data_IF_803675868920
#
_entry.id   IF_803675868920
#
_cell.length_a   1.000
_cell.length_b   1.000
_cell.length_c   1.000
_cell.angle_alpha   90.00
_cell.angle_beta   90.00
_cell.angle_gamma   90.00
#
_symmetry.space_group_name_H-M   'P 1'
#
loop_
_entity.id
_entity.type
_entity.pdbx_description
1 polymer ?
#
# COMPACT_ATOMS: atom_id res chain seq x y z
N UNK A 1 -36.77 6.44 -26.35
CA UNK A 1 -36.27 5.60 -25.26
C UNK A 1 -34.43 5.45 -25.71
N UNK A 2 -34.15 5.06 -24.26
CA UNK A 2 -32.56 4.72 -24.45
C UNK A 2 -32.25 4.12 -25.36
N UNK A 3 -31.36 4.14 -25.84
CA UNK A 3 -30.44 3.18 -26.74
C UNK A 3 -30.50 1.77 -26.35
N UNK A 4 -30.23 0.92 -27.15
CA UNK A 4 -29.58 -0.45 -26.73
C UNK A 4 -28.40 -0.07 -26.21
N UNK A 5 -27.73 -0.25 -24.71
CA UNK A 5 -27.67 -1.51 -23.97
C UNK A 5 -28.63 -1.09 -23.06
N UNK A 6 -29.03 0.55 -22.59
CA UNK A 6 -29.37 1.47 -21.81
C UNK A 6 -30.90 1.33 -21.12
N UNK A 7 -31.58 0.20 -21.67
CA UNK A 7 -33.18 0.76 -21.53
C UNK A 7 -33.33 -0.18 -20.24
N UNK A 8 -34.54 0.32 -19.59
CA UNK A 8 -34.94 0.19 -18.29
C UNK A 8 -35.53 -1.28 -18.22
N UNK A 9 -34.81 -2.62 -17.99
CA UNK A 9 -35.54 -4.10 -17.96
C UNK A 9 -35.33 -4.29 -16.37
N UNK A 10 -36.42 -5.38 -16.49
CA UNK A 10 -36.56 -5.87 -15.22
C UNK A 10 -35.32 -6.26 -14.75
N UNK A 11 -34.96 -6.43 -13.43
CA UNK A 11 -33.43 -6.75 -12.97
C UNK A 11 -33.61 -7.88 -12.54
N UNK A 12 -32.75 -9.29 -12.38
CA UNK A 12 -32.57 -10.68 -11.45
C UNK A 12 -31.18 -10.23 -11.30
N UNK A 13 -30.67 -11.09 -10.23
CA UNK A 13 -29.50 -11.63 -9.42
C UNK A 13 -29.12 -12.91 -9.39
N UNK A 14 -27.95 -13.15 -10.55
CA UNK A 14 -27.39 -14.26 -10.11
C UNK A 14 -25.97 -14.61 -9.48
N UNK A 15 -25.61 -15.36 -9.02
CA UNK A 15 -24.33 -15.46 -7.89
C UNK A 15 -23.32 -16.12 -9.23
N UNK A 16 -22.14 -15.68 -9.24
CA UNK A 16 -21.21 -16.35 -9.93
C UNK A 16 -20.99 -17.39 -10.76
N UNK A 17 -21.76 -18.81 -9.77
CA UNK A 17 -21.98 -20.03 -10.24
C UNK A 17 -23.39 -20.35 -10.98
N UNK A 18 -24.17 -19.34 -10.45
CA UNK A 18 -25.77 -19.68 -11.24
C UNK A 18 -25.34 -18.96 -12.62
N UNK A 19 -24.53 -18.28 -12.85
CA UNK A 19 -24.36 -17.57 -14.01
C UNK A 19 -23.57 -18.29 -14.58
N UNK A 20 -22.40 -19.47 -14.64
CA UNK A 20 -21.79 -19.68 -15.17
C UNK A 20 -22.52 -21.27 -15.16
N UNK A 21 -23.17 -21.69 -15.13
CA UNK A 21 -24.53 -22.50 -14.83
C UNK A 21 -25.28 -22.24 -16.18
N UNK A 22 -25.66 -21.22 -15.81
CA UNK A 22 -26.39 -20.38 -17.04
C UNK A 22 -25.86 -20.10 -18.09
N UNK A 23 -24.42 -19.79 -18.26
CA UNK A 23 -23.62 -19.37 -19.49
C UNK A 23 -23.53 -20.83 -20.32
N UNK A 24 -23.36 -21.78 -19.26
CA UNK A 24 -23.00 -23.30 -19.75
C UNK A 24 -24.04 -23.68 -20.35
N UNK A 25 -25.60 -23.84 -19.77
CA UNK A 25 -26.58 -24.34 -20.47
C UNK A 25 -27.19 -23.62 -21.50
N UNK A 26 -27.17 -22.21 -21.80
CA UNK A 26 -27.13 -21.54 -22.76
C UNK A 26 -26.64 -22.31 -24.04
N UNK A 27 -25.33 -21.90 -24.04
CA UNK A 27 -24.13 -22.99 -24.55
C UNK A 27 -24.37 -23.96 -25.61
N UNK A 28 -24.70 -25.20 -24.61
CA UNK A 28 -25.12 -26.46 -24.73
C UNK A 28 -26.83 -26.95 -24.57
N UNK A 29 -27.43 -26.30 -24.40
CA UNK A 29 -28.92 -26.15 -24.90
C UNK A 29 -30.05 -25.79 -26.13
N UNK A 30 -29.06 -25.57 -27.17
CA UNK A 30 -29.55 -25.71 -28.71
C UNK A 30 -29.63 -23.93 -28.89
N UNK A 31 -29.69 -23.17 -27.55
CA UNK A 31 -29.80 -21.62 -27.91
C UNK A 31 -29.07 -21.55 -28.74
N UNK A 32 -29.49 -20.08 -29.82
CA UNK A 32 -28.08 -19.41 -30.61
C UNK A 32 -27.58 -18.90 -30.32
N UNK A 33 -26.10 -18.76 -30.46
CA UNK A 33 -25.01 -17.64 -30.00
C UNK A 33 -25.53 -16.46 -29.79
N UNK A 34 -26.20 -16.17 -30.62
CA UNK A 34 -26.76 -14.54 -30.15
C UNK A 34 -27.60 -14.70 -28.74
N UNK A 35 -28.28 -15.63 -28.20
CA UNK A 35 -28.76 -15.34 -27.05
C UNK A 35 -27.66 -15.65 -25.49
N UNK A 36 -26.52 -16.64 -25.92
CA UNK A 36 -25.06 -16.87 -25.56
C UNK A 36 -24.53 -15.14 -25.04
N UNK A 37 -24.11 -14.44 -26.15
CA UNK A 37 -23.67 -13.60 -26.32
C UNK A 37 -24.17 -12.14 -25.84
N UNK A 38 -25.52 -12.33 -26.05
CA UNK A 38 -26.60 -11.11 -25.09
C UNK A 38 -26.77 -11.27 -23.60
N UNK A 39 -26.55 -12.80 -23.22
CA UNK A 39 -26.09 -13.02 -21.50
C UNK A 39 -24.78 -12.96 -20.93
N UNK A 40 -23.72 -13.10 -21.85
CA UNK A 40 -22.80 -12.96 -21.22
C UNK A 40 -22.03 -11.52 -21.34
N UNK A 41 -22.13 -10.81 -22.61
CA UNK A 41 -21.64 -9.33 -22.75
C UNK A 41 -22.59 -8.41 -22.51
N UNK A 42 -23.82 -8.87 -22.63
CA UNK A 42 -25.29 -8.03 -21.62
C UNK A 42 -25.29 -7.67 -20.69
N UNK A 43 -25.38 -9.18 -20.41
CA UNK A 43 -26.05 -9.60 -18.47
C UNK A 43 -27.86 -9.91 -19.51
N UNK A 44 -27.91 -10.02 -20.13
CA UNK A 44 -29.52 -10.29 -20.61
C UNK A 44 -30.19 -11.44 -21.06
N UNK A 45 -31.34 -11.86 -20.38
CA UNK A 45 -31.86 -13.00 -20.68
C UNK A 45 -33.41 -12.86 -21.59
N UNK A 46 -33.86 -13.96 -22.47
CA UNK A 46 -35.30 -13.80 -22.83
C UNK A 46 -35.78 -14.83 -21.76
N UNK A 47 -36.47 -14.16 -20.64
CA UNK A 47 -37.76 -14.98 -20.03
C UNK A 47 -39.50 -15.13 -21.38
N UNK A 48 -40.53 -16.02 -20.60
CA UNK A 48 -41.62 -15.92 -20.88
C UNK A 48 -42.45 -14.59 -21.00
N UNK A 49 -41.99 -13.64 -19.79
CA UNK A 49 -42.19 -12.22 -19.38
C UNK A 49 -41.43 -11.19 -20.01
N UNK A 50 -40.68 -11.52 -21.19
CA UNK A 50 -40.13 -10.49 -22.19
C UNK A 50 -38.55 -10.82 -21.26
N UNK A 51 -37.59 -9.64 -21.84
CA UNK A 51 -35.91 -9.95 -21.88
C UNK A 51 -35.79 -8.73 -20.21
N UNK A 52 -34.85 -9.54 -19.77
CA UNK A 52 -34.58 -8.87 -18.50
C UNK A 52 -32.99 -8.52 -18.05
N UNK A 53 -32.78 -7.39 -17.23
CA UNK A 53 -31.21 -7.68 -17.32
C UNK A 53 -30.86 -8.43 -16.32
N UNK A 54 -29.31 -9.36 -16.12
CA UNK A 54 -28.87 -9.79 -15.03
C UNK A 54 -27.65 -8.93 -14.61
N UNK A 55 -28.07 -8.81 -13.15
CA UNK A 55 -26.84 -8.11 -12.63
C UNK A 55 -26.03 -9.51 -11.45
N UNK A 56 -24.75 -9.67 -11.67
CA UNK A 56 -23.95 -10.47 -11.04
C UNK A 56 -23.60 -9.99 -9.65
N UNK A 57 -24.31 -10.60 -8.87
CA UNK A 57 -24.04 -10.30 -7.30
C UNK A 57 -23.20 -11.37 -6.73
N UNK A 58 -21.89 -10.97 -6.99
CA UNK A 58 -20.96 -11.76 -6.08
C UNK A 58 -20.67 -12.00 -4.68
N UNK A 59 -21.52 -11.78 -4.09
CA UNK A 59 -21.91 -11.72 -2.64
C UNK A 59 -22.91 -13.21 -2.58
N UNK A 60 -23.73 -13.48 -3.30
CA UNK A 60 -24.97 -14.45 -3.25
C UNK A 60 -24.29 -15.78 -2.84
N UNK A 61 -23.62 -16.00 -3.31
CA UNK A 61 -22.84 -17.53 -2.62
C UNK A 61 -21.29 -17.57 -1.91
N UNK A 62 -21.36 -16.13 -1.02
CA UNK A 62 -20.30 -16.17 -0.11
C UNK A 62 -20.29 -17.19 0.77
N UNK A 63 -18.25 -17.60 0.58
CA UNK A 63 -18.45 -18.92 1.78
C UNK A 63 -18.27 -18.26 2.98
N UNK A 64 -18.62 -18.68 4.31
CA UNK A 64 -18.28 -18.32 5.60
C UNK A 64 -16.70 -18.95 6.02
N UNK A 65 -16.12 -18.40 7.13
CA UNK A 65 -14.82 -18.66 7.92
C UNK A 65 -14.91 -19.94 8.32
N UNK A 66 -15.99 -20.59 8.51
CA UNK A 66 -16.62 -22.04 9.01
C UNK A 66 -16.24 -22.80 7.99
N UNK A 67 -16.04 -22.70 6.87
CA UNK A 67 -15.84 -23.55 5.54
C UNK A 67 -14.39 -23.16 5.00
N UNK A 68 -13.46 -22.97 5.78
CA UNK A 68 -11.83 -22.55 6.01
C UNK A 68 -10.89 -23.87 5.88
N UNK A 69 -11.36 -24.98 6.06
CA UNK A 69 -10.63 -26.00 6.43
C UNK A 69 -9.79 -26.92 4.99
N UNK A 70 -10.41 -25.74 4.27
CA UNK A 70 -10.09 -26.32 2.81
C UNK A 70 -8.82 -25.32 2.46
N UNK A 71 -8.52 -24.40 3.07
CA UNK A 71 -7.94 -23.03 2.64
C UNK A 71 -6.25 -23.29 2.95
N UNK A 72 -4.80 -23.60 1.83
CA UNK A 72 -3.83 -23.56 2.20
C UNK A 72 -3.19 -22.05 2.33
N UNK A 73 -2.72 -21.83 3.42
CA UNK A 73 -1.52 -20.59 3.58
C UNK A 73 -0.12 -21.08 3.68
N UNK A 74 0.61 -19.93 2.50
CA UNK A 74 2.32 -19.91 2.99
C UNK A 74 2.16 -18.88 2.75
N UNK A 75 3.81 -18.34 3.14
CA UNK A 75 4.38 -17.38 3.25
C UNK A 75 5.86 -17.30 2.52
N UNK A 76 6.02 -16.39 1.94
CA UNK A 76 7.19 -15.98 1.10
C UNK A 76 8.10 -14.74 1.37
N UNK A 77 9.15 -14.72 1.72
CA UNK A 77 10.13 -13.22 1.65
C UNK A 77 10.13 -12.56 0.66
N UNK A 78 9.80 -11.90 0.05
CA UNK A 78 9.04 -10.98 -1.15
C UNK A 78 10.57 -9.62 -1.50
N UNK A 79 10.87 -9.43 -0.54
CA UNK A 79 11.85 -8.52 -0.50
C UNK A 79 12.18 -8.36 0.95
N UNK A 80 13.64 -7.99 0.97
CA UNK A 80 14.88 -7.56 2.34
C UNK A 80 15.05 -6.21 1.85
N UNK A 81 15.26 -5.11 2.62
CA UNK A 81 15.33 -4.07 2.81
C UNK A 81 16.45 -3.64 4.07
N UNK A 82 18.11 -2.85 3.93
CA UNK A 82 18.06 -3.00 5.01
C UNK A 82 18.97 -1.20 4.82
N UNK A 83 18.98 -0.43 5.95
CA UNK A 83 19.05 0.90 6.00
C UNK A 83 20.49 0.53 7.16
N UNK A 84 21.75 0.75 6.26
CA UNK A 84 22.81 0.31 7.63
C UNK A 84 23.85 2.03 6.94
N UNK A 85 25.11 1.76 7.96
CA UNK A 85 26.25 2.93 7.93
C UNK A 85 27.26 2.13 7.41
N UNK A 86 27.30 0.41 7.27
CA UNK A 86 28.53 0.08 6.57
C UNK A 86 28.27 -1.38 5.55
N UNK A 87 28.94 -2.31 5.08
CA UNK A 87 28.81 -2.97 4.14
C UNK A 87 28.60 -4.15 4.88
N UNK A 88 27.17 -4.51 4.82
CA UNK A 88 27.30 -6.45 6.20
C UNK A 88 27.03 -7.29 4.84
N UNK A 89 28.14 -7.55 4.52
CA UNK A 89 27.98 -8.77 3.15
C UNK A 89 29.50 -9.50 3.65
N UNK A 90 28.63 -11.02 3.28
CA UNK A 90 29.99 -11.97 3.46
C UNK A 90 30.25 -12.76 2.15
N UNK A 91 29.53 -12.13 0.74
CA UNK A 91 29.55 -12.14 -0.69
C UNK A 91 30.28 -11.43 -1.28
N UNK A 92 31.27 -11.37 -2.47
CA UNK A 92 31.88 -10.58 -2.73
C UNK A 92 30.60 -9.58 -3.72
N UNK A 93 31.06 -8.18 -3.61
CA UNK A 93 30.54 -6.94 -4.38
C UNK A 93 31.02 -6.44 -5.66
N UNK A 94 30.21 -6.63 -6.53
CA UNK A 94 30.70 -5.91 -7.79
C UNK A 94 29.86 -4.50 -7.73
N UNK A 95 31.27 -3.56 -7.51
CA UNK A 95 31.39 -2.50 -7.38
C UNK A 95 31.70 -1.46 -8.68
N UNK A 96 30.18 -0.42 -9.10
CA UNK A 96 30.37 0.17 -10.13
C UNK A 96 31.10 1.14 -9.96
N UNK A 97 32.13 1.90 -10.80
CA UNK A 97 32.93 2.87 -11.16
C UNK A 97 31.78 3.95 -11.78
N UNK A 98 31.04 3.69 -12.55
CA UNK A 98 30.22 4.61 -13.16
C UNK A 98 28.78 3.66 -12.87
N UNK A 99 28.25 4.37 -12.04
CA UNK A 99 26.37 4.03 -12.05
C UNK A 99 25.39 4.36 -12.82
N UNK A 100 24.62 3.68 -12.92
CA UNK A 100 23.31 3.43 -14.09
C UNK A 100 22.10 4.12 -13.37
N UNK A 101 21.92 5.50 -13.75
CA UNK A 101 21.17 6.44 -13.15
C UNK A 101 19.92 5.53 -12.91
N UNK A 102 19.32 4.71 -13.97
CA UNK A 102 18.41 3.68 -14.21
C UNK A 102 18.22 2.92 -12.71
N UNK A 103 19.06 2.60 -12.23
CA UNK A 103 19.62 1.81 -11.18
C UNK A 103 19.33 2.72 -10.01
N UNK A 104 19.12 3.77 -9.40
CA UNK A 104 19.09 4.74 -8.74
C UNK A 104 17.44 4.34 -8.01
N UNK A 105 16.79 4.86 -6.77
CA UNK A 105 15.70 4.61 -6.01
C UNK A 105 14.94 5.90 -6.11
N UNK A 106 14.24 5.90 -7.21
CA UNK A 106 13.36 7.07 -8.14
C UNK A 106 11.89 6.77 -7.30
N UNK A 107 11.33 5.78 -7.29
CA UNK A 107 10.14 5.80 -6.61
C UNK A 107 9.90 5.49 -4.76
N UNK A 108 9.18 5.14 -4.99
CA UNK A 108 8.60 5.08 -3.01
C UNK A 108 8.96 3.80 -2.94
N UNK A 109 9.25 3.22 -1.93
CA UNK A 109 9.54 2.25 -1.45
C UNK A 109 9.06 2.47 0.26
N UNK A 110 7.91 3.55 0.19
CA UNK A 110 7.73 3.55 1.51
C UNK A 110 8.43 3.70 3.16
N UNK A 111 9.53 3.93 2.72
CA UNK A 111 10.65 3.94 4.07
C UNK A 111 11.42 5.18 4.30
N UNK A 112 10.85 5.50 5.17
CA UNK A 112 11.71 6.99 5.38
C UNK A 112 12.53 7.01 6.52
N UNK A 113 13.65 7.81 6.25
CA UNK A 113 14.96 7.78 7.59
C UNK A 113 15.02 8.74 8.20
N UNK A 114 15.10 9.44 9.80
CA UNK A 114 15.80 10.67 9.84
C UNK A 114 16.72 10.99 9.77
N UNK A 115 16.90 12.24 9.14
CA UNK A 115 18.54 12.84 8.07
C UNK A 115 18.64 14.09 9.02
N UNK A 116 19.76 14.67 9.15
CA UNK A 116 20.16 16.05 9.63
C UNK A 116 21.10 16.20 8.15
N UNK A 117 20.75 17.45 8.00
CA UNK A 117 20.81 18.87 6.91
C UNK A 117 21.53 20.11 7.65
N UNK A 118 22.38 19.99 7.55
CA UNK A 118 23.31 21.50 7.39
C UNK A 118 21.96 22.68 7.76
N UNK A 119 21.09 22.97 6.91
CA UNK A 119 20.50 24.15 7.02
C UNK A 119 19.08 23.55 7.80
N UNK A 120 19.10 22.79 9.09
CA UNK A 120 17.81 22.58 9.80
C UNK A 120 18.60 22.10 11.48
N UNK A 121 17.84 22.94 12.20
CA UNK A 121 18.29 23.05 13.53
C UNK A 121 17.43 21.29 14.03
N UNK A 122 16.72 20.76 13.59
CA UNK A 122 17.24 19.23 14.01
C UNK A 122 16.73 18.41 13.02
N UNK A 123 17.04 17.14 13.17
CA UNK A 123 16.61 16.12 12.18
C UNK A 123 15.30 15.77 11.49
N UNK A 124 15.21 15.65 10.60
CA UNK A 124 13.31 15.57 10.27
C UNK A 124 13.52 14.39 9.38
N UNK A 125 12.62 13.54 9.12
CA UNK A 125 12.18 12.28 8.63
C UNK A 125 11.92 12.70 6.91
N UNK A 126 12.43 11.98 6.00
CA UNK A 126 12.38 11.79 4.93
C UNK A 126 12.46 10.79 3.98
N UNK A 127 11.35 10.65 3.01
CA UNK A 127 11.28 9.50 2.57
C UNK A 127 12.91 9.20 1.42
N UNK A 128 12.91 7.76 1.40
CA UNK A 128 14.35 7.51 1.05
C UNK A 128 14.75 7.78 -0.11
N UNK A 129 13.42 7.74 -1.08
CA UNK A 129 13.33 8.31 -2.73
C UNK A 129 13.44 9.67 -2.63
N UNK A 130 13.79 10.63 -2.06
CA UNK A 130 13.81 11.96 -1.74
C UNK A 130 15.55 12.14 -1.43
N UNK A 131 15.80 11.23 -1.44
CA UNK A 131 17.45 11.34 -0.75
C UNK A 131 17.98 10.84 -2.05
N UNK A 132 18.83 12.11 -2.39
CA UNK A 132 19.93 11.52 -3.67
C UNK A 132 21.09 10.63 -3.63
N UNK A 133 20.78 9.64 -4.18
CA UNK A 133 21.60 8.20 -3.98
C UNK A 133 22.13 7.65 -5.35
N UNK A 134 22.95 6.79 -5.63
CA UNK A 134 23.64 6.08 -6.28
C UNK A 134 23.83 4.67 -5.94
N UNK A 135 23.80 3.93 -7.25
CA UNK A 135 24.18 2.25 -7.30
C UNK A 135 25.19 2.01 -6.99
N UNK A 136 25.77 1.97 -5.79
CA UNK A 136 27.39 1.48 -5.85
C UNK A 136 27.79 0.42 -6.24
N UNK A 137 27.22 -0.77 -6.13
CA UNK A 137 26.84 -2.14 -6.17
C UNK A 137 26.16 -3.25 -6.10
N UNK A 138 26.07 -4.18 -6.80
CA UNK A 138 25.69 -5.46 -6.67
C UNK A 138 26.02 -6.26 -5.89
N UNK A 139 25.55 -7.73 -5.21
CA UNK A 139 25.94 -8.85 -4.36
C UNK A 139 24.77 -9.85 -5.53
N UNK A 140 25.00 -10.86 -5.84
CA UNK A 140 24.77 -11.92 -6.74
C UNK A 140 23.94 -11.48 -7.84
N UNK A 141 22.92 -12.27 -8.03
CA UNK A 141 21.72 -11.66 -9.27
C UNK A 141 21.07 -10.54 -8.67
N UNK A 142 20.19 -10.62 -7.24
CA UNK A 142 19.53 -10.09 -6.77
C UNK A 142 19.19 -8.71 -5.78
N UNK A 143 20.98 -8.43 -5.61
CA UNK A 143 21.09 -7.43 -4.62
C UNK A 143 21.72 -6.30 -5.06
N UNK A 144 21.11 -5.22 -4.66
CA UNK A 144 21.14 -3.82 -4.98
C UNK A 144 21.81 -3.23 -3.64
N UNK A 145 23.33 -2.20 -3.96
CA UNK A 145 23.56 -1.18 -2.44
C UNK A 145 23.59 -0.12 -3.29
N UNK A 146 22.70 0.93 -2.86
CA UNK A 146 22.66 2.36 -3.02
C UNK A 146 23.19 3.53 -1.52
N UNK A 147 24.30 4.10 -2.05
CA UNK A 147 24.88 5.53 -1.42
C UNK A 147 23.52 6.23 -1.33
N UNK A 148 23.24 6.58 -0.33
CA UNK A 148 22.22 7.84 -0.27
C UNK A 148 22.90 8.91 0.72
N UNK A 149 22.33 10.51 0.00
CA UNK A 149 23.46 11.71 0.45
C UNK A 149 22.79 12.52 1.38
N UNK A 150 22.28 12.65 2.62
CA UNK A 150 21.50 13.54 3.05
C UNK A 150 21.80 14.98 3.00
N UNK A 151 22.96 15.26 2.85
CA UNK A 151 23.52 16.54 2.64
C UNK A 151 22.77 17.52 1.34
N UNK A 152 22.81 16.81 0.38
CA UNK A 152 22.30 17.22 -0.64
C UNK A 152 20.70 17.37 -0.93
N UNK A 153 19.78 16.75 0.12
CA UNK A 153 18.82 16.52 0.16
C UNK A 153 17.84 18.59 0.23
N UNK A 154 17.32 18.52 -0.69
CA UNK A 154 16.46 19.89 -0.88
C UNK A 154 15.64 19.24 -0.80
N UNK A 155 14.19 20.56 0.17
CA UNK A 155 13.03 20.10 0.32
C UNK A 155 12.40 20.74 -0.58
N UNK A 156 11.28 19.97 -1.52
CA UNK A 156 10.17 19.98 -2.68
C UNK A 156 11.50 19.73 -4.22
N UNK A 157 12.63 19.54 -4.16
CA UNK A 157 13.49 19.53 -5.27
C UNK A 157 13.54 18.02 -5.23
N UNK A 158 13.12 17.35 -6.56
CA UNK A 158 14.42 15.94 -6.99
C UNK A 158 15.08 16.15 -7.30
N UNK A 159 16.16 16.52 -6.01
CA UNK A 159 17.71 16.34 -6.99
C UNK A 159 18.29 15.04 -6.94
N UNK A 160 18.65 14.60 -8.52
CA UNK A 160 19.40 13.74 -9.13
C UNK A 160 20.82 14.23 -8.89
N UNK A 161 21.98 13.28 -8.30
CA UNK A 161 23.07 13.23 -8.58
C UNK A 161 23.48 13.82 -10.04
N UNK A 162 24.33 15.05 -10.47
CA UNK A 162 24.55 15.06 -11.72
C UNK A 162 26.35 14.50 -11.69
N UNK A 163 26.56 14.94 -13.07
CA UNK A 163 27.64 13.96 -13.79
C UNK A 163 29.21 14.45 -12.35
N UNK A 164 28.81 15.84 -12.87
CA UNK A 164 30.27 16.57 -11.58
C UNK A 164 29.91 15.82 -10.37
N UNK A 165 29.18 15.68 -9.57
CA UNK A 165 28.85 14.83 -8.41
C UNK A 165 29.37 13.43 -8.38
N UNK A 166 28.69 12.93 -9.58
CA UNK A 166 29.48 11.22 -9.64
C UNK A 166 31.15 11.28 -9.48
N UNK A 167 31.43 12.29 -10.35
CA UNK A 167 32.76 12.66 -10.69
C UNK A 167 33.57 12.77 -9.12
N UNK A 168 33.78 13.71 -8.32
CA UNK A 168 33.53 13.95 -7.16
C UNK A 168 33.67 12.88 -6.23
N UNK A 169 32.52 12.14 -6.41
CA UNK A 169 32.32 10.65 -5.42
C UNK A 169 33.53 9.62 -6.30
N UNK A 170 33.57 9.72 -7.40
CA UNK A 170 34.46 8.59 -7.65
C UNK A 170 35.64 8.71 -7.47
N UNK A 171 36.43 10.12 -7.85
CA UNK A 171 37.58 10.45 -7.86
C UNK A 171 38.29 10.69 -6.69
N UNK A 172 37.59 10.90 -5.54
CA UNK A 172 37.44 11.75 -3.96
C UNK A 172 37.29 10.48 -2.77
N UNK A 173 36.29 9.85 -3.12
CA UNK A 173 35.83 8.89 -2.15
C UNK A 173 36.40 7.29 -2.55
N UNK A 174 35.23 6.54 -4.11
CA UNK A 174 35.24 5.16 -4.24
C UNK A 174 36.72 4.63 -4.63
N UNK A 175 37.51 5.68 -5.63
CA UNK A 175 38.67 4.96 -5.73
C UNK A 175 39.48 5.08 -4.62
N UNK A 176 39.77 5.99 -3.99
CA UNK A 176 40.89 6.38 -2.92
C UNK A 176 40.57 4.71 -1.87
N UNK A 177 39.32 4.39 -1.59
CA UNK A 177 38.73 3.64 -0.92
C UNK A 177 39.10 2.20 -1.57
N UNK A 178 39.22 1.51 -2.74
CA UNK A 178 39.42 0.64 -3.26
C UNK A 178 41.24 0.98 -3.59
N UNK A 179 41.57 1.50 -3.88
CA UNK A 179 43.29 1.75 -3.46
C UNK A 179 43.65 1.16 -1.85
N UNK A 180 42.49 1.95 -1.14
CA UNK A 180 43.50 1.34 0.30
C UNK A 180 42.99 -0.50 0.72
N UNK A 181 41.81 -0.69 0.07
CA UNK A 181 41.64 -2.37 0.93
C UNK A 181 41.58 -3.20 -0.35
N UNK A 182 42.27 -2.97 -1.51
CA UNK A 182 42.91 -3.93 -3.08
C UNK A 182 43.66 -3.31 -3.43
N UNK A 183 44.70 -2.98 -2.89
CA UNK A 183 45.94 -2.30 -3.67
C UNK A 183 46.47 -3.09 -5.18
N UNK A 184 46.05 -4.63 -5.16
CA UNK A 184 46.59 -5.19 -6.19
C UNK A 184 45.49 -5.26 -7.28
N UNK A 185 44.31 -4.61 -7.32
CA UNK A 185 43.25 -4.54 -8.27
C UNK A 185 43.20 -3.08 -9.09
N UNK A 186 44.43 -2.23 -8.42
CA UNK A 186 44.56 -1.02 -8.83
C UNK A 186 44.90 -1.18 -10.12
N UNK A 187 45.63 -2.08 -10.60
CA UNK A 187 46.37 -2.09 -12.11
C UNK A 187 44.91 -1.63 -13.01
N UNK A 188 43.81 -2.57 -12.64
CA UNK A 188 42.27 -2.69 -13.53
C UNK A 188 41.00 -1.76 -13.19
N UNK A 189 41.73 -0.61 -11.66
CA UNK A 189 40.86 0.21 -12.05
C UNK A 189 41.16 1.60 -12.68
N UNK A 190 40.20 1.96 -13.23
CA UNK A 190 40.57 3.45 -13.73
C UNK A 190 41.10 4.54 -13.09
N UNK A 191 42.02 5.53 -13.72
CA UNK A 191 42.66 6.18 -12.64
C UNK A 191 42.02 7.92 -12.55
N UNK A 192 40.81 7.76 -13.29
CA UNK A 192 39.41 8.95 -12.91
C UNK A 192 38.24 8.46 -13.63
N UNK A 193 36.91 9.38 -13.20
CA UNK A 193 35.97 8.74 -13.82
C UNK A 193 35.96 9.68 -14.86
N UNK A 194 36.12 10.00 -15.67
CA UNK A 194 36.01 10.24 -17.08
C UNK A 194 37.26 9.32 -17.82
N UNK A 195 38.06 8.44 -17.27
CA UNK A 195 39.17 7.54 -18.43
C UNK A 195 37.59 6.38 -17.90
N UNK A 196 37.17 6.07 -16.79
CA UNK A 196 35.82 5.18 -16.57
C UNK A 196 34.78 5.61 -17.95
N UNK A 197 34.64 6.21 -18.03
CA UNK A 197 33.41 6.77 -19.17
C UNK A 197 33.86 6.39 -20.36
N UNK A 198 35.25 6.33 -20.83
CA UNK A 198 36.38 6.58 -22.07
C UNK A 198 36.07 4.89 -22.05
N UNK A 199 36.40 4.40 -21.44
CA UNK A 199 36.38 2.38 -21.40
C UNK A 199 34.90 1.86 -21.23
N UNK A 200 33.55 3.09 -21.09
CA UNK A 200 32.34 1.92 -21.31
C UNK A 200 31.93 2.17 -22.74
N UNK A 201 32.53 2.92 -23.71
CA UNK A 201 32.18 2.90 -24.96
C UNK A 201 32.93 1.46 -25.79
N UNK A 202 32.25 0.71 -26.85
CA UNK A 202 32.99 0.01 -27.27
C UNK A 202 32.75 0.11 -29.13
N UNK A 203 33.76 -0.43 -29.41
CA UNK A 203 34.17 -0.40 -31.05
C UNK A 203 32.78 0.29 -31.80
N UNK A 204 31.18 -0.30 -31.66
CA UNK A 204 29.98 -0.21 -32.18
C UNK A 204 29.22 1.09 -31.53
N UNK A 205 29.75 2.31 -30.67
CA UNK A 205 29.24 3.29 -30.06
C UNK A 205 28.22 2.61 -29.46
N UNK A 206 28.46 1.38 -28.71
CA UNK A 206 27.52 0.85 -27.42
C UNK A 206 28.31 1.21 -26.19
N UNK A 207 27.35 1.77 -25.21
CA UNK A 207 27.72 2.40 -24.06
C UNK A 207 27.13 0.98 -23.10
N UNK A 208 28.55 0.60 -22.29
CA UNK A 208 28.47 -0.48 -21.05
C UNK A 208 29.09 -0.24 -19.97
N UNK A 209 27.90 -0.29 -19.02
CA UNK A 209 28.33 -0.25 -17.59
C UNK A 209 29.35 -1.51 -16.69
N UNK A 210 30.38 -1.02 -16.89
CA UNK A 210 31.23 -1.87 -16.15
C UNK A 210 31.39 -2.20 -14.90
N UNK A 211 31.39 -3.20 -13.83
CA UNK A 211 31.11 -3.87 -12.58
C UNK A 211 33.46 -4.00 -11.91
N UNK A 212 33.57 -3.97 -10.98
CA UNK A 212 34.77 -4.53 -10.43
C UNK A 212 34.33 -5.32 -8.72
N UNK A 213 34.94 -6.60 -8.96
CA UNK A 213 34.76 -7.35 -8.16
C UNK A 213 35.42 -6.62 -6.26
N UNK A 214 35.11 -6.81 -5.71
CA UNK A 214 35.66 -6.59 -3.77
C UNK A 214 35.58 -7.66 -3.70
N UNK A 215 36.57 -8.79 -3.22
CA UNK A 215 36.23 -9.76 -2.42
C UNK A 215 35.43 -9.71 -0.94
N UNK A 216 34.86 -10.86 -0.48
CA UNK A 216 34.82 -10.59 0.98
C UNK A 216 35.94 -10.25 1.69
N UNK A 217 37.14 -11.21 1.81
CA UNK A 217 38.18 -10.62 2.85
C UNK A 217 38.33 -9.13 2.76
N UNK A 218 38.23 -8.18 1.76
CA UNK A 218 38.67 -7.27 1.73
C UNK A 218 37.66 -5.79 1.72
N UNK A 219 36.26 -6.61 2.11
CA UNK A 219 35.08 -5.91 2.13
C UNK A 219 35.62 -5.01 3.63
N UNK A 220 35.61 -5.33 4.94
CA UNK A 220 35.69 -4.54 5.50
C UNK A 220 36.63 -3.23 5.66
N UNK A 221 37.76 -3.24 5.12
CA UNK A 221 38.85 -2.59 5.19
C UNK A 221 38.14 -1.43 3.67
N UNK A 222 37.25 -2.58 2.96
CA UNK A 222 37.04 -1.80 1.60
C UNK A 222 35.79 -0.52 2.43
N UNK A 223 35.05 -1.03 3.28
CA UNK A 223 33.45 -0.08 3.83
C UNK A 223 34.31 1.19 4.66
N UNK A 224 35.24 0.74 5.63
CA UNK A 224 35.74 1.53 6.65
C UNK A 224 36.60 2.94 5.79
N UNK A 225 37.15 2.28 5.07
CA UNK A 225 38.11 3.36 4.01
C UNK A 225 36.95 4.36 3.17
N UNK A 226 36.04 3.74 2.91
CA UNK A 226 34.59 4.47 1.55
C UNK A 226 34.12 5.31 2.75
N UNK A 227 33.66 4.67 3.91
CA UNK A 227 33.17 5.71 4.86
C UNK A 227 34.07 6.64 5.59
N UNK A 228 35.08 6.49 5.67
CA UNK A 228 35.76 7.83 6.12
C UNK A 228 36.53 8.51 5.04
N UNK A 229 36.14 8.55 3.82
CA UNK A 229 36.45 9.23 2.83
C UNK A 229 34.95 10.23 2.87
N UNK A 230 34.05 9.57 2.71
CA UNK A 230 32.57 10.06 2.36
C UNK A 230 32.47 11.06 3.54
N UNK A 231 32.80 10.83 5.11
CA UNK A 231 32.45 11.56 6.01
C UNK A 231 33.49 12.61 5.98
N UNK A 232 34.76 12.73 5.64
CA UNK A 232 35.90 13.81 5.49
C UNK A 232 35.21 14.42 4.26
N UNK A 233 34.41 14.62 3.46
CA UNK A 233 34.14 15.12 2.00
C UNK A 233 32.57 16.04 2.44
N UNK A 234 32.59 17.22 2.33
CA UNK A 234 31.72 18.41 2.96
C UNK A 234 30.55 17.93 2.46
N UNK A 235 30.32 17.14 1.42
CA UNK A 235 29.10 17.30 0.58
C UNK A 235 28.58 15.74 0.68
N UNK A 236 29.31 14.83 1.04
CA UNK A 236 28.94 13.07 1.17
C UNK A 236 28.71 13.04 2.67
N UNK A 237 29.36 13.97 3.76
CA UNK A 237 28.99 13.68 5.45
C UNK A 237 27.99 13.00 5.78
N UNK A 238 27.75 12.41 6.33
CA UNK A 238 26.45 11.14 7.26
C UNK A 238 25.77 10.69 6.07
N UNK A 239 26.41 10.31 5.06
CA UNK A 239 26.12 9.18 3.98
C UNK A 239 25.96 7.78 4.73
N UNK A 240 24.48 7.28 4.24
CA UNK A 240 24.07 6.62 4.49
C UNK A 240 23.85 4.81 3.82
N UNK A 241 23.85 3.47 3.58
CA UNK A 241 23.51 2.77 2.55
C UNK A 241 22.15 2.15 2.54
N UNK A 242 21.54 1.70 1.45
CA UNK A 242 20.33 1.15 1.25
C UNK A 242 20.71 -0.27 0.91
N UNK A 243 20.47 -1.33 1.72
CA UNK A 243 20.30 -2.32 0.69
C UNK A 243 19.02 -2.84 -0.01
N UNK A 244 19.11 -3.18 -1.42
CA UNK A 244 17.80 -3.81 -1.39
C UNK A 244 18.16 -5.48 -2.47
N UNK A 245 17.33 -6.08 -1.49
CA UNK A 245 17.45 -7.22 -2.11
C UNK A 245 15.72 -7.64 -2.54
N UNK A 246 15.80 -8.22 -3.84
CA UNK A 246 14.63 -8.36 -4.77
C UNK A 246 14.39 -8.87 -5.61
N UNK A 247 13.33 -9.37 -6.11
CA UNK A 247 12.59 -10.44 -6.64
C UNK A 247 12.87 -12.29 -6.48
N UNK A 248 12.73 -12.45 -5.03
CA UNK A 248 13.07 -13.76 -4.83
C UNK A 248 12.01 -14.37 -4.58
N UNK A 249 10.79 -14.06 -5.74
CA UNK A 249 9.57 -14.58 -5.46
C UNK A 249 9.58 -16.22 -5.40
N UNK A 250 9.42 -16.56 -4.86
CA UNK A 250 8.97 -18.13 -4.35
C UNK A 250 10.00 -19.37 -4.32
N UNK A 251 11.57 -18.33 -3.89
CA UNK A 251 12.34 -19.20 -3.84
C UNK A 251 12.32 -19.24 -2.12
N UNK A 252 11.74 -18.73 -1.20
CA UNK A 252 11.43 -18.89 0.02
C UNK A 252 10.11 -18.94 0.90
N UNK A 253 9.37 -19.74 -0.28
CA UNK A 253 8.43 -19.98 0.73
C UNK A 253 7.74 -20.97 1.73
N UNK A 254 7.22 -21.03 2.41
CA UNK A 254 7.74 -21.47 3.75
C UNK A 254 6.26 -21.67 4.45
N UNK A 255 5.83 -22.77 5.20
CA UNK A 255 4.38 -23.04 5.92
C UNK A 255 4.63 -22.16 6.83
N UNK A 256 3.41 -21.31 7.39
CA UNK A 256 3.68 -20.24 8.81
C UNK A 256 3.91 -20.86 9.71
N UNK A 257 3.39 -22.07 10.12
CA UNK A 257 3.11 -23.31 11.47
C UNK A 257 4.86 -23.81 11.49
N UNK A 258 5.47 -23.95 10.65
CA UNK A 258 6.65 -24.67 10.94
C UNK A 258 7.72 -23.42 11.08
N UNK A 259 8.25 -23.62 12.16
CA UNK A 259 8.69 -23.01 12.90
C UNK A 259 10.88 -23.14 11.68
N UNK A 260 11.18 -24.53 11.60
CA UNK A 260 12.32 -25.01 11.19
C UNK A 260 11.80 -24.54 9.44
N UNK A 261 10.94 -24.79 8.62
CA UNK A 261 11.08 -24.27 7.30
C UNK A 261 11.17 -22.68 7.30
N UNK A 262 10.40 -21.95 8.33
CA UNK A 262 10.70 -19.99 8.34
C UNK A 262 12.06 -20.00 8.27
N UNK A 263 12.99 -20.77 9.28
CA UNK A 263 14.00 -20.77 9.92
C UNK A 263 15.02 -20.87 8.45
N UNK A 264 14.91 -22.08 7.70
CA UNK A 264 15.34 -22.23 6.83
C UNK A 264 15.47 -20.91 5.34
N UNK A 265 13.86 -20.84 5.05
CA UNK A 265 13.66 -19.99 4.05
C UNK A 265 14.23 -18.31 4.56
N UNK A 266 14.36 -18.22 6.07
CA UNK A 266 14.89 -16.60 6.27
C UNK A 266 16.80 -16.88 6.08
N UNK A 267 16.96 -17.91 6.64
CA UNK A 267 18.74 -18.49 6.24
C UNK A 267 18.94 -17.89 5.11
N UNK A 268 17.95 -18.48 3.90
CA UNK A 268 18.30 -18.96 2.43
C UNK A 268 18.30 -17.03 2.11
N UNK A 269 17.18 -16.43 2.57
CA UNK A 269 17.14 -14.94 2.14
C UNK A 269 18.27 -13.88 2.51
N UNK A 270 18.95 -14.24 3.78
CA UNK A 270 19.88 -13.90 4.33
C UNK A 270 21.14 -14.61 3.95
N UNK A 271 21.72 -15.22 2.68
CA UNK A 271 22.76 -16.07 2.90
C UNK A 271 24.02 -14.93 2.23
N UNK A 272 23.55 -13.80 1.43
CA UNK A 272 24.49 -12.71 1.52
C UNK A 272 25.32 -11.99 2.54
N UNK A 273 24.86 -12.00 3.42
CA UNK A 273 24.78 -11.16 4.32
C UNK A 273 25.09 -11.49 5.81
N UNK A 274 26.10 -10.66 6.22
CA UNK A 274 26.64 -11.22 7.82
C UNK A 274 25.92 -10.84 8.78
N UNK A 275 25.35 -11.56 9.81
CA UNK A 275 24.38 -11.50 10.65
C UNK A 275 24.79 -10.42 11.71
N UNK A 276 26.32 -11.38 12.15
CA UNK A 276 27.00 -10.58 13.20
C UNK A 276 27.18 -8.75 13.08
N UNK A 277 27.70 -8.87 11.77
CA UNK A 277 27.68 -7.42 11.53
C UNK A 277 26.39 -6.55 11.37
N UNK A 278 25.36 -7.02 10.86
CA UNK A 278 23.95 -6.36 10.81
C UNK A 278 23.36 -6.20 12.52
N UNK A 279 23.74 -7.45 13.68
CA UNK A 279 23.31 -7.05 14.91
C UNK A 279 24.28 -6.11 15.43
N UNK A 280 25.48 -6.30 15.29
CA UNK A 280 26.54 -5.02 15.78
C UNK A 280 26.05 -3.54 14.66
N UNK A 281 25.65 -3.42 13.71
CA UNK A 281 25.25 -1.87 13.25
C UNK A 281 23.97 -1.25 14.18
N UNK A 282 24.23 -1.09 15.20
CA UNK A 282 23.18 0.01 16.33
C UNK A 282 22.39 0.70 15.69
N UNK A 283 23.14 1.57 14.78
CA UNK A 283 21.97 2.21 13.66
C UNK A 283 21.40 1.52 12.81
N UNK A 284 21.54 0.21 12.60
CA UNK A 284 20.61 -0.52 11.39
C UNK A 284 19.10 -0.63 11.08
N UNK A 285 18.60 -0.43 10.62
CA UNK A 285 17.49 -0.77 10.33
C UNK A 285 17.04 -1.83 9.10
N UNK A 286 16.70 -3.19 9.70
CA UNK A 286 16.13 -3.90 8.50
C UNK A 286 14.71 -4.16 8.42
N UNK A 287 14.16 -4.42 7.24
CA UNK A 287 12.82 -4.73 7.09
C UNK A 287 12.68 -5.92 5.64
N UNK A 288 11.51 -6.92 6.10
CA UNK A 288 11.30 -7.50 5.20
C UNK A 288 9.81 -8.08 5.10
N UNK A 289 9.47 -7.64 3.37
CA UNK A 289 8.34 -7.71 3.13
C UNK A 289 8.17 -9.36 3.14
N UNK A 290 6.85 -9.70 3.86
CA UNK A 290 6.35 -11.28 4.11
C UNK A 290 5.05 -10.79 3.14
N UNK A 291 5.15 -11.78 1.52
CA UNK A 291 4.60 -12.12 1.11
C UNK A 291 3.62 -13.34 1.42
N UNK A 292 1.73 -13.08 1.20
CA UNK A 292 1.10 -14.32 2.33
C UNK A 292 0.04 -14.85 0.76
N UNK A 293 0.04 -16.12 0.58
CA UNK A 293 -0.40 -16.57 -0.28
C UNK A 293 -1.49 -17.15 0.26
N UNK A 294 -2.42 -17.52 -0.37
CA UNK A 294 -3.45 -18.21 0.57
C UNK A 294 -4.39 -18.89 -1.18
N UNK A 295 -4.19 -20.31 -0.48
CA UNK A 295 -4.98 -20.77 -2.00
C UNK A 295 -5.87 -21.47 -1.18
N UNK A 296 -7.06 -22.30 -2.14
CA UNK A 296 -8.17 -23.00 -1.56
C UNK A 296 -8.41 -24.20 -3.02
N UNK A 297 -8.15 -25.07 -2.71
CA UNK A 297 -8.64 -25.78 -4.24
C UNK A 297 -10.07 -25.68 -4.55
N UNK A 298 -10.21 -25.67 -5.93
CA UNK A 298 -11.21 -25.75 -6.48
C UNK A 298 -12.30 -24.16 -6.33
N UNK A 299 -11.54 -23.45 -5.81
CA UNK A 299 -12.22 -21.99 -5.79
C UNK A 299 -11.45 -20.65 -6.40
N UNK A 300 -12.31 -19.88 -6.40
CA UNK A 300 -11.44 -18.37 -6.93
C UNK A 300 -11.54 -17.99 -5.74
N UNK A 301 -10.64 -17.00 -4.50
CA UNK A 301 -10.87 -16.10 -3.72
C UNK A 301 -10.58 -15.08 -4.28
N UNK A 302 -11.80 -13.96 -3.65
CA UNK A 302 -11.56 -12.57 -3.68
C UNK A 302 -11.63 -11.98 -2.31
N UNK A 303 -10.45 -10.79 -2.49
CA UNK A 303 -9.95 -10.24 -1.60
C UNK A 303 -11.04 -8.89 -1.12
N UNK A 304 -11.78 -9.38 0.00
CA UNK A 304 -12.58 -7.85 0.01
C UNK A 304 -11.80 -7.18 1.60
N UNK A 305 -12.09 -5.75 0.54
CA UNK A 305 -11.73 -4.77 1.64
C UNK A 305 -12.60 -3.89 2.63
N UNK A 306 -13.82 -4.35 2.17
CA UNK A 306 -14.94 -3.46 3.03
C UNK A 306 -15.37 -4.36 3.98
N UNK A 307 -14.78 -4.26 5.31
CA UNK A 307 -15.74 -4.77 6.46
C UNK A 307 -16.67 -3.93 6.80
N UNK A 308 -17.33 -2.85 6.47
CA UNK A 308 -18.42 -2.41 7.26
C UNK A 308 -19.53 -3.34 5.97
N UNK A 309 -20.56 -4.33 7.10
CA UNK A 309 -21.55 -4.96 7.33
C UNK A 309 -22.64 -3.75 7.81
N UNK A 310 -24.31 -4.08 7.53
CA UNK A 310 -25.33 -3.73 8.63
C UNK A 310 -25.27 -3.81 10.01
N UNK A 311 -24.72 -5.27 10.18
CA UNK A 311 -24.18 -5.57 11.63
C UNK A 311 -23.48 -5.07 12.30
N UNK A 312 -21.84 -4.40 11.63
CA UNK A 312 -21.33 -3.25 12.21
C UNK A 312 -21.81 -2.18 12.54
N UNK A 313 -23.53 -1.61 12.28
CA UNK A 313 -23.51 -0.57 12.18
C UNK A 313 -24.84 -0.89 13.60
N UNK A 314 -25.00 -1.81 13.73
CA UNK A 314 -26.23 -2.65 14.23
C UNK A 314 -25.29 -3.21 15.81
N UNK A 315 -24.29 -3.15 15.64
CA UNK A 315 -23.57 -3.65 17.13
C UNK A 315 -23.35 -2.03 17.82
N UNK A 316 -23.12 -3.05 18.83
CA UNK A 316 -22.61 -2.28 20.56
C UNK A 316 -20.84 -1.83 20.44
N UNK A 317 -20.34 -3.00 20.28
CA UNK A 317 -19.07 -3.03 19.73
C UNK A 317 -18.62 -2.02 18.16
N UNK A 318 -18.09 -1.11 19.04
CA UNK A 318 -17.10 -0.31 17.68
C UNK A 318 -16.19 -0.51 17.59
N UNK A 319 -15.59 -0.57 16.11
CA UNK A 319 -14.33 -1.11 15.84
C UNK A 319 -13.33 0.31 15.89
N UNK A 320 -12.98 0.54 16.92
CA UNK A 320 -12.30 1.62 17.44
C UNK A 320 -11.07 1.18 18.31
N UNK A 321 -10.48 1.72 18.44
CA UNK A 321 -9.58 1.76 20.03
C UNK A 321 -9.73 3.21 20.47
N UNK A 322 -10.36 4.33 20.49
CA UNK A 322 -11.02 4.98 20.96
C UNK A 322 -12.16 5.81 20.55
N UNK A 323 -12.96 6.73 20.87
CA UNK A 323 -14.15 7.32 20.76
C UNK A 323 -14.87 7.95 21.54
N UNK A 324 -15.46 9.52 20.95
CA UNK A 324 -16.34 10.28 21.51
C UNK A 324 -17.47 9.48 21.55
N UNK A 325 -18.54 9.48 21.98
CA UNK A 325 -19.82 8.36 21.87
C UNK A 325 -21.16 9.70 22.33
N UNK A 326 -21.81 10.11 21.67
CA UNK A 326 -23.41 10.69 21.50
C UNK A 326 -24.50 10.29 21.74
N UNK A 327 -25.56 9.98 22.13
CA UNK A 327 -26.64 10.05 21.20
C UNK A 327 -26.79 11.28 20.91
N UNK A 328 -27.71 10.99 19.25
CA UNK A 328 -28.25 12.04 18.29
C UNK A 328 -29.39 11.95 18.86
N UNK A 329 -30.53 12.71 18.55
CA UNK A 329 -31.88 12.80 18.73
C UNK A 329 -32.52 12.13 17.02
N UNK A 330 -34.01 12.34 17.34
CA UNK A 330 -34.15 11.65 16.09
C UNK A 330 -34.48 12.56 14.89
N UNK A 331 -34.20 14.13 15.36
CA UNK A 331 -34.62 14.89 14.25
C UNK A 331 -32.93 15.11 13.86
N UNK A 332 -32.13 14.86 14.59
CA UNK A 332 -30.57 15.12 13.94
C UNK A 332 -29.89 13.98 13.25
N UNK A 333 -30.57 12.35 13.31
CA UNK A 333 -30.69 11.33 12.61
C UNK A 333 -31.27 11.17 11.12
N UNK A 334 -32.38 11.86 11.00
CA UNK A 334 -33.38 11.71 10.19
C UNK A 334 -33.09 13.10 9.00
N UNK A 335 -32.95 14.11 9.78
CA UNK A 335 -32.68 14.94 8.74
C UNK A 335 -31.79 15.69 8.37
N UNK A 336 -30.36 15.56 9.55
CA UNK A 336 -29.43 16.45 9.58
C UNK A 336 -28.08 14.85 8.76
N UNK A 337 -27.98 14.07 9.98
CA UNK A 337 -27.41 12.43 9.34
C UNK A 337 -27.32 12.11 7.79
N UNK A 338 -28.85 11.82 7.87
CA UNK A 338 -29.24 11.09 6.46
C UNK A 338 -29.15 11.98 5.24
N UNK A 339 -29.60 13.34 5.51
CA UNK A 339 -29.01 14.38 4.38
C UNK A 339 -28.03 14.74 4.17
N UNK A 340 -27.08 14.23 5.08
CA UNK A 340 -25.52 13.98 4.64
C UNK A 340 -24.55 12.80 4.61
N UNK A 341 -25.48 11.71 4.48
CA UNK A 341 -24.87 10.39 3.97
C UNK A 341 -25.24 10.27 2.43
N UNK A 342 -27.18 10.56 2.52
CA UNK A 342 -27.53 10.33 1.20
C UNK A 342 -28.23 11.88 0.61
N UNK A 343 -27.86 12.86 0.06
CA UNK A 343 -28.11 13.92 -0.50
C UNK A 343 -29.07 13.94 -1.98
N UNK A 344 -30.11 14.60 -2.02
CA UNK A 344 -30.52 14.43 -3.41
C UNK A 344 -29.90 15.99 -3.94
N UNK A 345 -30.39 16.19 -5.15
CA UNK A 345 -29.42 16.70 -6.12
C UNK A 345 -30.07 18.03 -5.58
N UNK A 346 -30.63 18.85 -4.92
CA UNK A 346 -31.09 19.83 -4.55
C UNK A 346 -29.57 20.32 -2.88
N UNK A 347 -29.90 19.30 -1.80
CA UNK A 347 -28.92 19.04 -0.86
C UNK A 347 -27.33 18.92 -1.73
N UNK A 348 -27.19 17.88 -2.76
CA UNK A 348 -25.75 18.07 -3.02
C UNK A 348 -25.63 19.62 -3.87
N UNK A 349 -26.12 20.08 -4.00
CA UNK A 349 -25.73 21.60 -4.54
C UNK A 349 -25.12 22.46 -3.99
N UNK A 350 -25.64 22.65 -2.97
CA UNK A 350 -25.31 23.28 -1.37
C UNK A 350 -24.19 22.44 -0.55
N UNK A 351 -23.76 21.79 -0.97
CA UNK A 351 -22.53 20.87 -0.32
C UNK A 351 -21.10 21.77 -0.38
N UNK A 352 -20.32 22.02 0.44
CA UNK A 352 -18.60 22.46 -0.01
C UNK A 352 -18.55 21.98 -0.83
N UNK A 353 -17.65 22.84 -2.16
CA UNK A 353 -16.95 22.09 -3.15
C UNK A 353 -15.66 20.81 -2.56
N UNK A 354 -14.68 21.05 -1.37
CA UNK A 354 -13.97 20.22 -0.73
C UNK A 354 -15.03 19.43 0.45
N UNK A 355 -15.05 18.55 0.23
CA UNK A 355 -15.57 17.39 1.28
C UNK A 355 -14.19 16.14 1.48
N UNK A 356 -14.30 15.62 2.81
CA UNK A 356 -13.53 15.07 3.34
C UNK A 356 -14.06 13.92 3.50
N UNK A 357 -13.32 12.39 3.11
CA UNK A 357 -13.98 10.87 3.30
C UNK A 357 -15.28 10.54 2.78
N UNK A 358 -15.97 11.34 1.85
CA UNK A 358 -17.16 11.17 1.12
C UNK A 358 -16.72 10.54 -0.14
N UNK A 359 -15.51 11.00 -0.59
CA UNK A 359 -14.90 10.62 -2.05
C UNK A 359 -13.97 9.18 -2.19
N UNK A 360 -13.84 9.11 -0.63
CA UNK A 360 -13.25 7.35 -0.71
C UNK A 360 -14.55 6.54 -0.37
N UNK A 361 -15.49 6.85 -0.42
CA UNK A 361 -16.37 5.77 0.22
C UNK A 361 -17.23 5.54 -1.24
N UNK A 362 -17.21 4.10 -1.25
CA UNK A 362 -17.59 3.49 -2.02
C UNK A 362 -19.28 3.74 -2.51
N UNK A 363 -20.04 3.45 -1.44
CA UNK A 363 -21.61 3.64 -1.20
C UNK A 363 -21.72 5.12 -1.89
N UNK A 364 -20.94 6.06 -2.12
CA UNK A 364 -21.15 7.32 -2.00
C UNK A 364 -21.51 7.77 -3.39
N UNK A 365 -19.74 6.67 -4.41
CA UNK A 365 -19.67 7.30 -5.75
C UNK A 365 -20.97 6.63 -6.41
N UNK A 366 -21.66 5.43 -5.92
CA UNK A 366 -22.68 4.83 -6.36
C UNK A 366 -24.16 5.25 -5.93
N UNK A 367 -24.23 6.43 -5.14
CA UNK A 367 -25.12 7.05 -4.86
C UNK A 367 -25.45 8.57 -5.38
N UNK A 368 -24.15 9.21 -5.84
CA UNK A 368 -23.84 10.37 -6.92
C UNK A 368 -24.33 10.02 -8.75
N UNK A 369 -24.10 8.10 -8.89
CA UNK A 369 -24.63 7.82 -9.89
C UNK A 369 -26.07 7.94 -10.44
N UNK A 370 -26.19 7.10 -9.52
CA UNK A 370 -28.22 6.73 -8.66
C UNK A 370 -28.99 8.27 -8.80
N UNK A 371 -28.15 9.31 -8.20
CA UNK A 371 -29.26 10.50 -7.93
C UNK A 371 -28.93 11.32 -9.31
N UNK A 372 -28.03 11.29 -9.93
CA UNK A 372 -27.62 11.67 -11.02
C UNK A 372 -28.50 11.16 -12.42
N UNK A 373 -28.77 9.69 -12.40
CA UNK A 373 -29.62 9.23 -13.49
C UNK A 373 -31.06 9.19 -13.18
N UNK A 374 -31.75 9.36 -11.68
CA UNK A 374 -33.08 9.34 -11.48
C UNK A 374 -33.06 10.66 -11.78
N UNK A 375 -33.64 11.41 -12.91
CA UNK A 375 -33.67 12.92 -13.43
C UNK A 375 -34.91 13.67 -12.60
N UNK A 376 -36.10 12.78 -12.32
CA UNK A 376 -37.54 13.34 -11.34
C UNK A 376 -37.16 13.47 -10.02
N UNK A 377 -37.02 14.53 -9.37
CA UNK A 377 -37.17 14.82 -7.98
C UNK A 377 -37.92 14.15 -6.78
N UNK A 378 -39.26 13.56 -7.17
CA UNK A 378 -40.28 12.87 -6.86
C UNK A 378 -39.38 11.57 -6.15
N UNK A 379 -39.38 10.85 -7.66
CA UNK A 379 -38.53 9.59 -7.50
C UNK A 379 -37.63 9.38 -6.70
N UNK A 380 -36.48 10.70 -6.63
CA UNK A 380 -35.25 10.36 -5.84
C UNK A 380 -35.62 10.33 -4.17
N UNK A 381 -36.95 11.13 -3.80
CA UNK A 381 -37.64 11.29 -2.99
C UNK A 381 -37.87 10.28 -2.59
N UNK A 382 -38.64 9.57 -3.39
CA UNK A 382 -39.28 8.26 -3.09
C UNK A 382 -37.99 7.21 -2.47
N UNK A 383 -36.92 7.05 -3.10
CA UNK A 383 -35.68 6.06 -3.28
C UNK A 383 -35.71 6.36 -1.81
N UNK A 384 -34.68 7.74 -0.97
CA UNK A 384 -34.73 8.40 -0.09
C UNK A 384 -35.84 8.01 0.95
N UNK A 385 -37.04 8.06 0.77
CA UNK A 385 -38.15 7.58 1.94
C UNK A 385 -37.55 5.90 2.29
N UNK A 386 -37.12 5.15 1.37
CA UNK A 386 -37.04 3.90 1.48
C UNK A 386 -35.63 3.40 2.03
N UNK A 387 -35.04 3.95 1.45
CA UNK A 387 -33.35 3.87 2.29
C UNK A 387 -33.99 4.50 3.99
N UNK A 388 -34.31 5.65 3.59
CA UNK A 388 -34.67 6.37 5.30
C UNK A 388 -34.85 5.32 6.12
N UNK A 389 -35.55 4.73 5.67
CA UNK A 389 -36.73 3.41 6.56
C UNK A 389 -35.14 2.41 7.43
N UNK A 390 -33.88 2.30 6.45
CA UNK A 390 -33.17 1.23 6.90
C UNK A 390 -32.24 1.88 7.09
N UNK A 391 -31.94 3.14 7.27
CA UNK A 391 -31.05 3.78 7.70
C UNK A 391 -31.43 3.99 9.66
N UNK A 392 -32.47 4.34 9.41
CA UNK A 392 -33.11 4.39 11.11
C UNK A 392 -33.07 3.37 11.46
N UNK A 393 -32.68 1.83 11.19
CA UNK A 393 -32.40 0.59 11.76
C UNK A 393 -31.02 0.88 12.27
N UNK A 394 -30.30 1.96 11.83
CA UNK A 394 -28.45 1.45 12.25
C UNK A 394 -28.69 2.38 13.95
N UNK A 395 -27.55 1.24 14.69
CA UNK A 395 -27.59 2.25 15.72
C UNK A 395 -26.72 3.18 16.38
N UNK A 396 -25.44 3.05 15.49
CA UNK A 396 -24.68 4.25 15.66
C UNK A 396 -23.92 4.72 13.80
N UNK A 397 -23.73 5.49 14.01
CA UNK A 397 -22.78 6.35 12.96
C UNK A 397 -21.83 7.32 13.04
N UNK A 398 -20.73 7.73 11.85
CA UNK A 398 -20.14 8.48 12.47
C UNK A 398 -20.78 9.86 12.36
N UNK A 399 -19.80 10.89 13.51
CA UNK A 399 -20.93 12.38 13.79
C UNK A 399 -20.43 13.13 12.24
N UNK A 400 -21.15 12.91 11.52
CA UNK A 400 -20.81 13.68 10.72
C UNK A 400 -21.06 15.54 10.58
N UNK A 401 -20.15 16.24 9.45
CA UNK A 401 -20.25 17.55 9.68
C UNK A 401 -20.71 18.05 8.06
N UNK A 402 -20.88 19.11 7.65
CA UNK A 402 -21.11 19.41 6.38
C UNK A 402 -19.99 19.11 5.33
N UNK A 403 -18.72 19.15 5.68
CA UNK A 403 -17.52 18.98 5.16
C UNK A 403 -16.96 17.71 5.31
N UNK A 404 -17.58 16.54 5.71
CA UNK A 404 -16.91 15.46 6.68
C UNK A 404 -17.26 14.11 6.85
N UNK A 405 -17.31 13.24 6.77
CA UNK A 405 -18.05 12.11 7.51
C UNK A 405 -17.62 11.70 9.00
N UNK A 406 -16.27 11.97 9.14
CA UNK A 406 -15.34 12.00 10.60
C UNK A 406 -15.72 13.03 10.99
N UNK A 407 -15.85 13.71 12.14
CA UNK A 407 -15.46 14.53 13.22
C UNK A 407 -14.33 14.22 14.24
N UNK A 408 -13.22 14.54 14.46
CA UNK A 408 -12.22 14.01 14.93
C UNK A 408 -11.46 15.37 15.84
N UNK A 409 -12.29 16.42 16.34
CA UNK A 409 -12.13 17.36 16.64
C UNK A 409 -12.37 17.12 18.48
N UNK A 410 -12.03 18.23 19.11
CA UNK A 410 -12.51 18.18 20.90
C UNK A 410 -14.56 17.95 20.37
N UNK A 411 -15.05 17.26 20.59
CA UNK A 411 -16.35 16.89 20.83
C UNK A 411 -16.80 17.93 21.43
N UNK A 412 -18.05 18.79 20.93
CA UNK A 412 -18.86 19.97 22.00
C UNK A 412 -19.68 19.19 22.54
N UNK A 413 -20.61 19.43 23.50
CA UNK A 413 -21.08 19.49 24.25
C UNK A 413 -21.07 17.80 25.09
N UNK A 414 -22.18 17.41 25.48
CA UNK A 414 -22.18 16.03 26.68
C UNK A 414 -22.00 15.00 25.53
N UNK A 415 -20.62 14.67 25.97
CA UNK A 415 -20.34 12.71 25.53
C UNK A 415 -19.60 12.22 26.42
N UNK A 416 -19.42 10.85 25.99
CA UNK A 416 -18.56 10.21 26.88
C UNK A 416 -17.57 9.15 26.04
N UNK A 417 -16.09 9.17 27.00
CA UNK A 417 -14.99 9.39 26.31
C UNK A 417 -14.88 7.38 26.49
N UNK A 418 -14.56 7.09 25.50
CA UNK A 418 -13.75 5.61 25.34
C UNK A 418 -12.35 5.46 24.82
N UNK A 419 -11.75 4.88 25.47
CA UNK A 419 -11.63 4.67 27.46
C UNK A 419 -11.46 5.55 27.75
N UNK A 420 -12.20 5.46 29.47
CA UNK A 420 -12.36 6.88 29.93
C UNK A 420 -11.16 8.07 30.38
N UNK A 421 -10.14 7.09 29.88
CA UNK A 421 -8.57 7.67 30.47
C UNK A 421 -8.06 8.12 29.00
N UNK A 422 -8.40 8.41 27.85
CA UNK A 422 -8.27 9.18 26.70
C UNK A 422 -8.32 10.44 26.96
N UNK A 423 -6.82 11.52 26.54
CA UNK A 423 -6.90 11.92 26.10
C UNK A 423 -6.56 13.08 25.21
N UNK A 424 -6.56 12.30 23.78
CA UNK A 424 -5.73 12.70 22.35
C UNK A 424 -7.32 12.58 21.73
N UNK A 425 -7.28 13.16 20.47
CA UNK A 425 -8.08 13.57 19.34
C UNK A 425 -8.65 11.69 19.45
N UNK A 426 -9.80 12.34 18.77
CA UNK A 426 -10.94 10.73 18.57
C UNK A 426 -12.24 10.82 17.76
N UNK A 427 -12.24 9.92 17.43
CA UNK A 427 -13.85 9.98 16.35
C UNK A 427 -15.05 10.13 17.04
N UNK A 428 -15.84 10.94 16.85
CA UNK A 428 -17.11 11.55 17.64
C UNK A 428 -18.05 10.46 16.89
N UNK A 429 -18.64 9.67 17.65
CA UNK A 429 -19.81 8.94 16.88
C UNK A 429 -21.15 9.25 17.51
N UNK A 430 -22.36 8.87 17.08
CA UNK A 430 -23.43 9.24 17.03
C UNK A 430 -24.64 7.79 17.27
N UNK A 431 -24.65 8.06 18.29
CA UNK A 431 -26.10 6.40 18.70
C UNK A 431 -27.40 7.01 18.49
N UNK A 432 -27.77 6.36 17.36
CA UNK A 432 -29.48 6.55 17.57
C UNK A 432 -30.43 6.61 18.43
N UNK A 433 -31.18 7.66 19.01
CA UNK A 433 -32.05 7.74 19.82
C UNK A 433 -33.07 6.75 19.69
N UNK A 434 -33.65 6.05 19.04
CA UNK A 434 -34.80 4.94 18.40
C UNK A 434 -34.38 3.67 19.07
N UNK A 435 -33.30 3.57 19.20
CA UNK A 435 -32.18 2.33 19.40
C UNK A 435 -32.47 1.76 21.35
N UNK A 436 -32.52 3.06 21.96
CA UNK A 436 -33.25 2.88 23.66
C UNK A 436 -31.44 2.13 23.95
N UNK A 437 -30.62 3.11 23.44
CA UNK A 437 -29.71 2.17 23.89
C UNK A 437 -28.90 3.37 25.28
N UNK A 438 -28.28 2.20 26.19
CA UNK A 438 -27.30 2.91 27.20
C UNK A 438 -25.99 3.00 26.48
N UNK A 439 -25.65 4.12 26.77
CA UNK A 439 -24.05 4.48 26.54
C UNK A 439 -22.85 4.10 26.97
N UNK A 440 -23.01 3.11 28.21
CA UNK A 440 -22.71 2.78 29.18
C UNK A 440 -22.35 1.23 28.81
N UNK A 441 -22.98 0.73 27.67
CA UNK A 441 -23.32 -0.92 27.05
C UNK A 441 -22.09 -0.84 26.06
N UNK A 442 -21.66 0.41 25.18
CA UNK A 442 -21.34 0.53 24.06
C UNK A 442 -19.75 -0.09 24.49
N UNK A 443 -19.12 -0.97 23.63
CA UNK A 443 -17.77 -1.66 23.65
C UNK A 443 -16.89 -1.31 22.57
N UNK A 444 -15.14 -0.95 22.81
CA UNK A 444 -14.49 -0.70 22.02
C UNK A 444 -13.75 -1.72 21.39
N UNK A 445 -13.09 -2.17 19.89
CA UNK A 445 -12.98 -3.31 19.89
C UNK A 445 -11.54 -3.64 20.85
N UNK A 446 -11.20 -4.71 21.27
CA UNK A 446 -9.83 -5.24 21.97
C UNK A 446 -9.13 -4.94 21.45
N UNK A 447 -8.23 -4.25 21.72
CA UNK A 447 -6.61 -4.21 21.22
C UNK A 447 -6.17 -6.27 21.58
N UNK A 448 -5.65 -6.08 20.23
CA UNK A 448 -4.92 -7.95 20.31
C UNK A 448 -3.48 -7.41 20.82
N UNK A 449 -3.64 -8.62 21.88
CA UNK A 449 -2.65 -8.68 22.60
C UNK A 449 -1.26 -8.77 21.49
N UNK A 450 -1.04 -7.72 21.94
CA UNK A 450 0.77 -7.38 20.82
C UNK A 450 1.76 -7.90 21.83
#
# INVERSE_FOLDING_TARGET
>A
MPPYPDEQLPTDTLSIQEFVDLASRTLSGGLRIPDFVNLVLAGRELRDGGQICLDMDVFKDCVSPADIDTVEVTRDFDSVIGITTTLPFQAPLSIYPVANFRDSLTKTNHLSKRILNPNWDNARRVEIHKIPNLCLSTASRRQKTLVCFPRMYKAGETHRITKEEMMLFYDSCLRPAVVAAVPTAIAHWPVSYDICLMTMWDKRQKFHFTSLDIPPDSLDDFATALRTNLEEHPIFQGCFFLHELRGSKGVTMHEPGDIGDCDRAFNLSMDIFDKDKILADVGGEWYIDVGVEIRAEDLVLQWRTSTATEELYTGLRIPFECAFIKIASHDVWDAVFFDRFFPNKVQQSKRPQRTQHYGSCYYWMRWLVLTAKVIREEDQNFIRQQLLAQFQKLQWLPWSSSDRIWDTGKAKGQYIVLPSNHKGPAPTIAFNERSGISLETVTLRPVAAQ
#
